data_IF_311036971669
#
_entry.id   IF_311036971669
#
_cell.length_a   1.000
_cell.length_b   1.000
_cell.length_c   1.000
_cell.angle_alpha   90.00
_cell.angle_beta   90.00
_cell.angle_gamma   90.00
#
_symmetry.space_group_name_H-M   'P 1'
#
loop_
_entity.id
_entity.type
_entity.pdbx_description
1 polymer ?
#
# COMPACT_ATOMS: atom_id res chain seq x y z
N UNK A 1 29.37 1.01 -2.61
CA UNK A 1 28.42 2.38 -2.75
C UNK A 1 27.02 1.99 -2.26
N UNK A 2 26.66 2.89 -1.22
CA UNK A 2 25.76 2.99 -0.53
C UNK A 2 24.39 3.63 -1.16
N UNK A 3 23.23 3.65 -1.18
CA UNK A 3 22.16 3.91 -1.82
C UNK A 3 21.67 5.31 -0.70
N UNK A 4 21.38 5.86 -1.32
CA UNK A 4 20.78 6.95 0.31
C UNK A 4 19.42 7.04 -0.73
N UNK A 5 18.66 6.54 0.12
CA UNK A 5 17.02 6.28 0.05
C UNK A 5 16.42 5.06 0.54
N UNK A 6 14.89 5.32 0.37
CA UNK A 6 14.23 4.35 0.94
C UNK A 6 14.24 2.74 -0.15
N UNK A 7 14.25 1.44 0.31
CA UNK A 7 14.12 0.16 -0.69
C UNK A 7 12.48 -0.27 0.10
N UNK A 8 11.51 0.34 -0.98
CA UNK A 8 10.64 -0.89 -1.35
C UNK A 8 10.35 -1.90 -1.65
N UNK A 9 10.56 -2.90 -1.28
CA UNK A 9 9.95 -4.36 -1.71
C UNK A 9 8.65 -4.95 -1.37
N UNK A 10 8.13 -5.31 -2.85
CA UNK A 10 6.87 -5.96 -2.71
C UNK A 10 7.10 -7.03 -2.51
N UNK A 11 5.83 -7.73 -1.54
CA UNK A 11 5.45 -8.60 -0.37
C UNK A 11 4.32 -9.56 -0.73
N UNK A 12 3.71 -10.41 -0.72
CA UNK A 12 2.71 -11.06 -1.27
C UNK A 12 1.91 -10.34 -2.15
N UNK A 13 2.76 -9.62 -3.28
CA UNK A 13 1.97 -9.29 -4.20
C UNK A 13 1.32 -9.61 -5.59
N UNK A 14 0.02 -8.80 -6.01
CA UNK A 14 -0.55 -9.78 -6.71
C UNK A 14 0.23 -9.66 -8.25
N UNK A 15 -0.32 -10.88 -9.07
CA UNK A 15 0.08 -11.12 -10.44
C UNK A 15 1.49 -11.58 -9.74
N UNK A 16 2.22 -12.09 -8.80
CA UNK A 16 3.37 -13.28 -8.40
C UNK A 16 2.67 -14.26 -7.86
N UNK A 17 3.83 -15.35 -7.63
CA UNK A 17 3.14 -16.53 -6.73
C UNK A 17 2.22 -16.34 -5.60
N UNK A 18 1.08 -16.73 -5.69
CA UNK A 18 0.26 -16.23 -4.65
C UNK A 18 0.69 -17.18 -3.05
N UNK A 19 0.71 -16.42 -2.40
CA UNK A 19 0.74 -16.51 -0.34
C UNK A 19 -0.36 -16.96 -0.02
N UNK A 20 -0.30 -17.91 0.68
CA UNK A 20 -1.13 -18.69 1.41
C UNK A 20 -1.86 -17.58 2.38
N UNK A 21 -3.10 -17.19 2.41
CA UNK A 21 -3.74 -16.24 3.85
C UNK A 21 -3.14 -16.44 5.21
N UNK A 22 -2.63 -17.93 5.42
CA UNK A 22 -2.21 -18.41 6.85
C UNK A 22 -0.52 -18.10 6.81
N UNK A 23 -0.44 -17.74 5.61
CA UNK A 23 1.49 -17.31 5.89
C UNK A 23 1.34 -15.61 5.81
N UNK A 24 1.15 -14.94 5.41
CA UNK A 24 0.94 -13.56 5.08
C UNK A 24 1.95 -12.65 6.41
N UNK A 25 1.38 -13.14 7.27
CA UNK A 25 2.09 -12.66 8.96
C UNK A 25 3.99 -13.08 8.53
N UNK A 26 4.15 -14.67 8.19
CA UNK A 26 5.35 -15.14 7.87
C UNK A 26 6.30 -14.21 6.88
N UNK A 27 5.23 -14.21 5.87
CA UNK A 27 5.97 -13.15 4.34
C UNK A 27 6.56 -12.02 5.05
N UNK A 28 5.48 -11.08 5.75
CA UNK A 28 5.73 -9.83 5.56
C UNK A 28 7.12 -9.89 6.83
N UNK A 29 7.26 -10.77 7.77
CA UNK A 29 8.53 -10.66 9.21
C UNK A 29 9.46 -11.00 8.03
N UNK A 30 9.36 -11.82 7.16
CA UNK A 30 10.69 -12.28 6.48
C UNK A 30 11.45 -11.26 5.60
N UNK A 31 10.16 -10.75 5.26
CA UNK A 31 10.12 -9.13 4.04
C UNK A 31 11.02 -8.06 4.81
N UNK A 32 10.27 -7.97 6.20
CA UNK A 32 10.89 -6.86 6.80
C UNK A 32 12.61 -6.59 7.35
N UNK A 33 13.08 -7.89 7.18
CA UNK A 33 14.73 -8.23 7.34
C UNK A 33 15.47 -7.58 5.91
N UNK A 34 14.95 -7.17 5.05
CA UNK A 34 15.53 -7.38 3.75
C UNK A 34 15.33 -6.02 2.74
N UNK A 35 13.87 -5.11 3.87
CA UNK A 35 13.53 -3.91 3.14
C UNK A 35 13.01 -2.65 3.68
N UNK A 36 13.32 -1.32 3.33
CA UNK A 36 12.78 -0.32 4.58
C UNK A 36 11.45 -0.51 4.85
N UNK A 37 10.92 -0.11 3.21
CA UNK A 37 8.96 -0.70 3.37
C UNK A 37 8.58 -1.47 2.84
N UNK A 38 7.72 -2.10 3.62
CA UNK A 38 7.42 -4.01 3.37
C UNK A 38 6.07 -3.42 2.03
N UNK A 39 5.82 -3.34 1.18
CA UNK A 39 5.01 -3.34 -0.16
C UNK A 39 3.66 -4.44 -0.26
N UNK A 40 2.65 -4.32 -0.05
CA UNK A 40 1.80 -5.35 -0.32
C UNK A 40 0.86 -4.69 -1.39
N UNK A 41 0.19 -5.54 -2.01
CA UNK A 41 -1.26 -4.84 -3.17
C UNK A 41 -2.62 -5.61 -2.67
N UNK A 42 -3.55 -5.06 -2.77
CA UNK A 42 -4.80 -5.65 -2.90
C UNK A 42 -5.17 -6.69 -3.67
N UNK A 43 -5.54 -7.23 -3.81
CA UNK A 43 -6.13 -9.14 -4.83
C UNK A 43 -6.27 -8.66 -6.48
N UNK A 44 -6.70 -7.45 -6.70
CA UNK A 44 -7.31 -7.22 -8.28
C UNK A 44 -7.39 -5.80 -8.01
N UNK A 45 -7.25 -5.30 -9.28
CA UNK A 45 -7.54 -3.57 -9.63
C UNK A 45 -8.75 -3.20 -9.43
N UNK A 46 -9.41 -2.57 -8.81
CA UNK A 46 -10.60 -1.87 -8.91
C UNK A 46 -11.50 -2.30 -7.60
N UNK A 47 -10.89 -3.36 -7.07
CA UNK A 47 -11.43 -3.48 -5.73
C UNK A 47 -10.44 -3.90 -4.31
N UNK A 48 -11.12 -3.25 -3.17
CA UNK A 48 -10.48 -2.78 -2.21
C UNK A 48 -9.79 -3.60 -1.55
N UNK A 49 -8.24 -3.10 -1.05
CA UNK A 49 -7.55 -4.05 -0.60
C UNK A 49 -8.09 -4.80 0.65
N UNK A 50 -7.58 -6.50 1.15
CA UNK A 50 -7.99 -7.18 2.10
C UNK A 50 -7.45 -6.08 3.39
N UNK A 51 -8.39 -5.72 4.44
CA UNK A 51 -8.23 -5.12 5.46
C UNK A 51 -7.63 -6.31 6.66
N UNK A 52 -7.91 -7.82 6.18
CA UNK A 52 -7.51 -9.11 6.93
C UNK A 52 -6.01 -9.42 6.72
N UNK A 53 -5.79 -9.06 5.22
CA UNK A 53 -3.83 -9.31 5.07
C UNK A 53 -3.28 -7.66 5.66
N UNK A 54 -3.67 -6.74 5.46
CA UNK A 54 -3.12 -5.58 6.36
C UNK A 54 -3.13 -5.69 7.70
N UNK A 55 -3.90 -6.29 8.18
CA UNK A 55 -3.94 -6.66 9.92
C UNK A 55 -2.66 -7.46 10.19
N UNK A 56 -2.61 -8.69 9.57
CA UNK A 56 -1.79 -9.31 9.41
C UNK A 56 -0.37 -9.10 9.43
N UNK A 57 -0.21 -7.92 8.39
CA UNK A 57 1.10 -7.85 7.87
C UNK A 57 1.69 -6.66 9.17
N UNK A 58 0.46 -5.86 9.65
CA UNK A 58 0.68 -4.84 10.62
C UNK A 58 1.48 -5.34 11.87
N UNK A 59 0.49 -6.63 12.29
CA UNK A 59 1.03 -7.20 13.49
C UNK A 59 2.09 -8.02 13.14
N UNK A 60 2.93 -8.14 12.14
CA UNK A 60 3.96 -8.75 11.95
C UNK A 60 5.10 -7.87 12.24
N UNK A 61 4.77 -6.46 11.62
CA UNK A 61 5.70 -5.60 11.52
C UNK A 61 5.02 -4.34 12.31
N UNK A 62 5.29 -4.41 13.80
CA UNK A 62 4.78 -3.13 14.20
C UNK A 62 5.60 -1.88 14.39
N UNK A 63 6.95 -1.85 14.22
CA UNK A 63 7.57 -0.90 14.31
C UNK A 63 8.37 -0.66 12.73
N UNK A 64 7.81 -1.34 11.31
CA UNK A 64 8.18 -1.21 10.33
C UNK A 64 6.95 -0.71 9.38
N UNK A 65 8.00 0.52 8.39
CA UNK A 65 6.70 0.83 7.31
C UNK A 65 6.13 -0.17 6.78
N UNK A 66 4.73 -0.09 6.06
CA UNK A 66 4.29 -0.98 5.42
C UNK A 66 3.78 0.07 4.39
N UNK A 67 3.66 -0.47 3.13
CA UNK A 67 2.97 0.61 1.72
C UNK A 67 1.97 -0.44 1.12
N UNK A 68 0.74 0.35 0.83
CA UNK A 68 0.16 -0.54 -0.12
C UNK A 68 0.01 -0.16 -1.59
N UNK A 69 -0.05 -1.30 -2.44
CA UNK A 69 0.11 -0.53 -3.85
C UNK A 69 -1.46 -1.19 -4.66
N UNK A 70 -1.97 -0.58 -5.19
CA UNK A 70 -3.18 -0.73 -6.11
C UNK A 70 -4.23 -0.76 -4.69
N UNK A 71 -5.57 -0.73 -6.51
CA UNK A 71 -6.78 -0.40 -5.13
C UNK A 71 -7.41 1.01 -4.45
N UNK A 72 -6.26 1.84 -4.14
CA UNK A 72 -6.35 3.18 -3.66
C UNK A 72 -7.06 4.12 -4.31
N UNK A 73 -8.01 4.81 -3.77
CA UNK A 73 -8.81 6.01 -4.10
C UNK A 73 -9.09 7.45 -3.39
N UNK A 74 -9.38 8.32 -3.58
CA UNK A 74 -9.00 9.22 -2.45
C UNK A 74 -10.25 9.13 -1.41
N UNK A 75 -11.58 8.35 -2.36
CA UNK A 75 -12.74 7.67 -1.31
C UNK A 75 -12.53 6.59 -0.16
N UNK A 76 -11.68 5.57 -0.14
CA UNK A 76 -11.25 4.56 0.88
C UNK A 76 -9.57 4.78 0.93
N UNK A 77 -8.86 5.49 1.37
CA UNK A 77 -8.01 5.81 1.60
C UNK A 77 -8.20 5.81 2.57
N UNK A 78 -8.44 6.28 3.57
CA UNK A 78 -9.15 5.89 5.12
C UNK A 78 -9.12 5.10 5.63
N UNK A 79 -9.72 3.70 4.77
CA UNK A 79 -10.04 2.53 4.89
C UNK A 79 -8.62 1.80 5.81
N UNK A 80 -7.66 2.55 5.26
CA UNK A 80 -6.29 2.06 5.44
C UNK A 80 -5.26 2.65 5.89
N UNK A 81 -5.63 3.18 7.14
CA UNK A 81 -5.00 4.14 8.33
C UNK A 81 -3.89 3.26 8.95
N UNK A 82 -3.72 1.97 8.92
CA UNK A 82 -2.94 1.00 8.98
C UNK A 82 -1.51 0.74 8.53
N UNK A 83 -1.72 1.24 7.13
CA UNK A 83 -0.46 1.41 6.59
C UNK A 83 0.32 2.86 6.25
N UNK A 84 1.80 3.04 6.16
CA UNK A 84 2.24 4.64 6.16
C UNK A 84 2.32 4.83 4.94
N UNK A 85 2.17 4.40 3.33
CA UNK A 85 2.80 5.10 2.66
C UNK A 85 1.27 3.95 1.08
N UNK A 86 1.30 4.99 0.16
CA UNK A 86 0.73 4.78 -0.86
C UNK A 86 1.31 4.64 -2.12
N UNK A 87 1.06 3.65 -2.64
CA UNK A 87 1.43 3.73 -4.09
C UNK A 87 0.31 3.12 -5.07
N UNK A 88 -0.17 4.81 -5.80
CA UNK A 88 -1.12 4.79 -6.55
C UNK A 88 -0.86 5.13 -8.14
N UNK A 89 -1.83 4.67 -8.65
CA UNK A 89 -2.15 4.95 -10.58
C UNK A 89 -3.31 5.34 -10.74
N UNK A 90 -3.94 4.56 -11.46
CA UNK A 90 -5.70 4.34 -11.55
C UNK A 90 -6.73 4.86 -11.30
N UNK A 91 -6.49 5.00 -9.85
CA UNK A 91 -7.31 5.41 -8.79
C UNK A 91 -7.46 6.83 -8.97
N UNK A 92 -6.36 7.70 -9.46
CA UNK A 92 -6.46 9.16 -9.37
C UNK A 92 -6.44 9.40 -10.77
N UNK A 93 -6.44 8.49 -11.52
CA UNK A 93 -6.46 8.95 -13.13
C UNK A 93 -8.10 9.84 -12.92
N UNK A 94 -7.76 10.25 -14.59
CA UNK A 94 -8.96 11.33 -15.26
C UNK A 94 -10.04 9.65 -15.53
N UNK A 95 -11.18 9.90 -15.57
CA UNK A 95 -12.53 9.00 -15.89
C UNK A 95 -12.08 8.37 -17.16
N UNK A 96 -11.97 7.28 -17.86
CA UNK A 96 -11.79 6.05 -19.26
C UNK A 96 -10.30 7.03 -19.34
N UNK A 97 -9.29 7.42 -18.92
CA UNK A 97 -8.04 7.64 -18.62
C UNK A 97 -7.10 6.55 -18.16
N UNK A 98 -6.23 6.05 -19.21
CA UNK A 98 -5.51 5.30 -18.22
C UNK A 98 -3.72 5.64 -18.03
N UNK A 99 -3.59 7.03 -18.42
CA UNK A 99 -1.87 7.80 -18.70
C UNK A 99 -1.87 9.17 -18.41
N UNK A 100 -3.65 9.57 -18.22
CA UNK A 100 -3.07 11.05 -17.42
C UNK A 100 -3.56 10.90 -15.91
N UNK A 101 -2.58 11.60 -15.05
CA UNK A 101 -3.56 11.71 -13.33
C UNK A 101 -4.83 13.03 -14.08
N UNK A 102 -5.25 12.88 -13.11
CA UNK A 102 -6.10 13.83 -12.36
C UNK A 102 -5.89 14.70 -11.40
N UNK A 103 -5.39 16.00 -11.53
CA UNK A 103 -4.68 16.84 -10.55
C UNK A 103 -5.27 17.05 -8.99
N UNK A 104 -7.11 17.30 -9.25
CA UNK A 104 -7.90 17.45 -8.79
C UNK A 104 -8.30 16.24 -7.12
N UNK A 105 -8.03 14.93 -7.95
CA UNK A 105 -8.10 13.67 -7.24
C UNK A 105 -6.55 13.00 -6.63
N UNK A 106 -5.46 13.98 -7.14
CA UNK A 106 -4.24 13.61 -6.25
C UNK A 106 -4.42 14.71 -5.34
N UNK A 107 -4.97 15.86 -5.43
CA UNK A 107 -4.86 17.01 -4.33
C UNK A 107 -5.71 16.06 -3.48
N UNK A 108 -6.51 15.75 -3.62
CA UNK A 108 -7.99 14.92 -2.60
C UNK A 108 -7.30 13.89 -1.87
N UNK A 109 -6.47 13.03 -2.48
CA UNK A 109 -5.66 12.36 -1.88
C UNK A 109 -4.97 12.52 -0.98
N UNK A 110 -4.04 13.27 -1.28
CA UNK A 110 -3.17 14.38 -0.87
C UNK A 110 -3.72 14.92 0.50
N UNK A 111 -4.55 15.30 0.47
CA UNK A 111 -5.29 16.15 1.93
C UNK A 111 -6.09 14.78 2.45
N UNK A 112 -6.40 13.82 2.15
CA UNK A 112 -6.60 12.92 3.13
C UNK A 112 -5.18 12.29 3.45
N UNK A 113 -4.00 11.83 2.92
CA UNK A 113 -2.85 11.48 3.78
C UNK A 113 -2.36 12.46 4.78
N UNK A 114 -2.66 13.46 4.62
CA UNK A 114 -2.00 14.26 5.35
C UNK A 114 -3.09 14.61 6.63
N UNK A 115 -4.00 14.55 6.51
CA UNK A 115 -5.37 14.20 7.55
C UNK A 115 -4.64 13.47 8.58
N UNK A 116 -4.72 11.97 8.27
CA UNK A 116 -4.30 10.74 8.68
C UNK A 116 -3.17 10.81 9.27
N UNK A 117 -2.12 11.16 8.95
CA UNK A 117 -0.82 11.49 9.24
C UNK A 117 -1.09 12.59 10.53
N UNK A 118 -1.68 13.67 11.06
CA UNK A 118 -1.97 14.08 11.80
C UNK A 118 -2.81 13.52 13.26
N UNK A 119 -3.59 12.63 12.82
CA UNK A 119 -4.10 11.72 13.70
C UNK A 119 -3.41 10.47 14.18
N UNK A 120 -2.27 10.16 13.71
CA UNK A 120 -1.53 8.91 13.98
C UNK A 120 -0.61 9.41 15.16
#
# INVERSE_FOLDING_TARGET
MRLEGLYFGGTAFKKQRPVDPKDYARAAGIAGGFMDVVTTSGIATGHSADLGKLAEFRGALPDRPIALASGITPDNATDYDMVDCFMVATGINFENDFYNIDPARLSHLSNVCRDMGETS
#
